data_IF_582291389437
#
_entry.id   IF_582291389437
#
_cell.length_a   1.000
_cell.length_b   1.000
_cell.length_c   1.000
_cell.angle_alpha   90.00
_cell.angle_beta   90.00
_cell.angle_gamma   90.00
#
_symmetry.space_group_name_H-M   'P 1'
#
loop_
_entity.id
_entity.type
_entity.pdbx_description
1 polymer ?
#
# COMPACT_ATOMS: atom_id res chain seq x y z
N UNK A 1 -50.36 -47.74 5.06
CA UNK A 1 -50.34 -46.50 4.37
C UNK A 1 -49.05 -45.75 5.24
N UNK A 2 -47.25 -45.47 4.72
CA UNK A 2 -46.87 -45.15 5.13
C UNK A 2 -45.38 -44.85 3.95
N UNK A 3 -45.80 -44.71 2.71
CA UNK A 3 -45.06 -44.78 1.85
C UNK A 3 -44.43 -42.76 1.38
N UNK A 4 -45.63 -42.10 2.01
CA UNK A 4 -45.49 -40.60 0.88
C UNK A 4 -44.99 -39.93 2.27
N UNK A 5 -44.99 -40.19 3.51
CA UNK A 5 -43.81 -38.95 4.36
C UNK A 5 -42.67 -39.57 4.25
N UNK A 6 -41.99 -40.65 3.70
CA UNK A 6 -40.62 -40.68 3.37
C UNK A 6 -40.17 -40.05 2.00
N UNK A 7 -41.01 -40.23 1.23
CA UNK A 7 -41.38 -39.56 -0.06
C UNK A 7 -40.65 -38.18 -0.20
N UNK A 8 -41.36 -37.12 1.11
CA UNK A 8 -41.47 -35.85 1.18
C UNK A 8 -39.91 -35.58 2.28
N UNK A 9 -39.80 -36.53 2.83
CA UNK A 9 -38.24 -36.26 3.49
C UNK A 9 -37.36 -36.74 2.82
N UNK A 10 -37.17 -37.27 1.77
CA UNK A 10 -36.29 -37.39 0.69
C UNK A 10 -36.40 -36.13 -0.31
N UNK A 11 -37.56 -35.54 -0.65
CA UNK A 11 -37.18 -34.64 -1.70
C UNK A 11 -37.00 -33.21 -1.01
N UNK A 12 -37.42 -33.07 0.51
CA UNK A 12 -36.58 -32.08 1.22
C UNK A 12 -35.07 -31.81 1.82
N UNK A 13 -34.79 -33.41 1.94
CA UNK A 13 -33.36 -33.43 1.87
C UNK A 13 -32.07 -33.20 0.93
N UNK A 14 -33.54 -33.48 -0.68
CA UNK A 14 -32.41 -32.79 -1.67
C UNK A 14 -32.07 -31.91 -1.89
N UNK A 15 -33.17 -31.03 -1.74
CA UNK A 15 -33.55 -29.51 -1.62
C UNK A 15 -32.15 -28.89 -0.85
N UNK A 16 -32.35 -29.37 0.26
CA UNK A 16 -31.66 -28.58 1.54
C UNK A 16 -29.86 -29.10 0.54
N UNK A 17 -29.82 -29.74 0.38
CA UNK A 17 -28.42 -30.32 -0.34
C UNK A 17 -28.13 -29.76 -1.66
N UNK A 18 -29.04 -29.43 -2.11
CA UNK A 18 -28.72 -28.50 -3.26
C UNK A 18 -28.24 -26.55 -2.74
N UNK A 19 -29.04 -26.46 -2.02
CA UNK A 19 -28.95 -25.24 -1.27
C UNK A 19 -27.64 -25.01 -0.35
N UNK A 20 -27.13 -26.42 0.01
CA UNK A 20 -25.82 -25.92 0.71
C UNK A 20 -24.87 -26.28 -0.42
N UNK A 21 -25.18 -26.82 -1.40
CA UNK A 21 -24.53 -26.49 -2.34
C UNK A 21 -23.93 -25.55 -3.37
N UNK A 22 -24.69 -24.73 -3.21
CA UNK A 22 -25.15 -23.04 -3.55
C UNK A 22 -24.21 -22.53 -2.67
N UNK A 23 -24.63 -22.61 -1.88
CA UNK A 23 -23.78 -21.68 -0.80
C UNK A 23 -22.57 -21.96 -0.72
N UNK A 24 -21.86 -22.96 -1.11
CA UNK A 24 -20.66 -23.62 -0.67
C UNK A 24 -19.66 -23.30 -1.77
N UNK A 25 -20.72 -23.38 -3.19
CA UNK A 25 -20.23 -22.14 -4.30
C UNK A 25 -19.73 -21.06 -3.86
N UNK A 26 -20.71 -20.15 -3.47
CA UNK A 26 -20.68 -18.70 -3.10
C UNK A 26 -19.66 -18.57 -2.50
N UNK A 27 -19.13 -19.03 -1.48
CA UNK A 27 -18.37 -19.04 -0.49
C UNK A 27 -17.06 -19.35 -1.03
N UNK A 28 -17.04 -20.22 -2.10
CA UNK A 28 -15.77 -20.30 -2.67
C UNK A 28 -15.54 -19.07 -3.64
N UNK A 29 -16.39 -18.49 -4.07
CA UNK A 29 -16.41 -17.23 -5.16
C UNK A 29 -16.07 -16.12 -4.45
N UNK A 30 -16.08 -15.91 -3.44
CA UNK A 30 -15.45 -15.34 -2.65
C UNK A 30 -13.58 -14.47 -2.42
N UNK A 31 -13.73 -13.68 -3.41
CA UNK A 31 -12.15 -13.38 -3.51
C UNK A 31 -11.51 -13.29 -1.83
N UNK A 32 -10.59 -13.89 -1.43
CA UNK A 32 -9.50 -13.88 -0.68
C UNK A 32 -8.55 -12.39 -0.48
N UNK A 33 -8.58 -12.31 -1.65
CA UNK A 33 -7.39 -11.29 -1.78
C UNK A 33 -7.94 -9.37 -1.65
N UNK A 34 -9.04 -9.18 -0.50
CA UNK A 34 -8.93 -8.31 0.26
C UNK A 34 -8.86 -7.37 1.09
N UNK A 35 -7.98 -8.17 1.82
CA UNK A 35 -6.92 -7.29 2.69
C UNK A 35 -5.61 -6.92 2.29
N UNK A 36 -5.23 -7.93 1.08
CA UNK A 36 -3.83 -7.59 0.61
C UNK A 36 -3.73 -6.22 -0.21
N UNK A 37 -4.60 -5.90 -0.90
CA UNK A 37 -5.12 -4.60 -1.77
C UNK A 37 -5.32 -3.26 -1.23
N UNK A 38 -5.57 -3.39 0.51
CA UNK A 38 -6.15 -2.08 1.36
C UNK A 38 -4.14 -2.02 2.12
N UNK A 39 -3.40 -2.76 2.16
CA UNK A 39 -2.66 -2.60 2.78
C UNK A 39 -1.12 -1.65 1.92
N UNK A 40 -1.54 -2.56 0.77
CA UNK A 40 -0.39 -1.93 -0.39
C UNK A 40 -0.89 -0.47 -0.82
N UNK A 41 -2.48 0.03 -0.60
CA UNK A 41 -2.93 1.40 -1.00
C UNK A 41 -2.61 2.81 -0.03
N UNK A 42 -1.64 2.70 0.84
CA UNK A 42 -1.43 3.74 1.60
C UNK A 42 -0.05 3.77 1.66
N UNK A 43 0.92 3.35 1.15
CA UNK A 43 1.92 3.98 0.48
C UNK A 43 1.74 5.10 -0.74
N UNK A 44 1.93 6.33 -0.49
CA UNK A 44 1.94 7.70 -1.06
C UNK A 44 2.88 6.75 -2.23
N UNK A 45 2.69 7.19 -3.61
CA UNK A 45 3.86 7.12 -4.55
C UNK A 45 4.66 7.60 -4.39
N UNK A 46 6.14 7.19 -4.05
CA UNK A 46 7.12 7.40 -4.11
C UNK A 46 7.53 8.15 -5.35
N UNK A 47 7.34 9.14 -5.48
CA UNK A 47 7.59 9.97 -6.18
C UNK A 47 9.09 9.79 -6.81
N UNK A 48 9.32 9.30 -8.17
CA UNK A 48 10.41 8.76 -8.64
C UNK A 48 11.84 9.56 -8.03
N UNK A 49 12.69 9.47 -7.79
CA UNK A 49 13.66 10.47 -7.32
C UNK A 49 14.47 10.69 -8.80
N UNK A 50 13.49 11.87 -9.13
CA UNK A 50 14.43 12.30 -10.05
C UNK A 50 15.93 12.62 -9.70
N UNK A 51 16.50 11.75 -11.14
CA UNK A 51 18.43 11.96 -10.33
C UNK A 51 18.79 12.94 -10.09
N UNK A 52 19.07 13.02 -8.52
CA UNK A 52 19.56 14.58 -7.80
C UNK A 52 20.62 15.10 -9.19
N UNK A 53 20.22 16.43 -9.31
CA UNK A 53 20.52 17.20 -10.57
C UNK A 53 22.38 17.43 -9.83
N UNK A 54 23.31 17.90 -10.81
CA UNK A 54 24.45 17.85 -10.54
C UNK A 54 24.97 19.32 -9.52
N UNK A 55 23.39 20.24 -9.29
CA UNK A 55 23.29 21.07 -8.40
C UNK A 55 23.15 20.16 -7.23
N UNK A 56 22.10 19.52 -6.31
CA UNK A 56 22.11 18.72 -5.51
C UNK A 56 23.08 18.13 -5.02
N UNK A 57 24.14 17.81 -5.62
CA UNK A 57 25.43 16.90 -5.25
C UNK A 57 26.10 17.77 -4.64
N UNK A 58 26.17 18.92 -4.91
CA UNK A 58 27.17 19.92 -4.12
C UNK A 58 26.85 20.87 -2.91
N UNK A 59 25.65 20.64 -2.68
CA UNK A 59 24.92 21.29 -1.19
C UNK A 59 25.37 20.04 0.30
N UNK A 60 25.17 20.57 0.74
CA UNK A 60 25.35 20.13 2.28
C UNK A 60 24.60 19.36 2.73
N UNK A 61 24.71 18.60 3.54
CA UNK A 61 22.90 16.81 4.02
C UNK A 61 22.32 18.05 4.42
N UNK A 62 22.41 19.68 5.50
CA UNK A 62 21.38 20.28 5.73
C UNK A 62 21.00 20.98 4.54
N UNK A 63 21.40 21.55 3.57
CA UNK A 63 20.92 22.17 1.99
C UNK A 63 20.41 21.33 1.22
N UNK A 64 20.67 19.87 1.43
CA UNK A 64 20.11 18.99 0.99
C UNK A 64 18.22 18.55 1.32
N UNK A 65 18.70 18.67 2.70
CA UNK A 65 17.10 18.13 3.14
C UNK A 65 15.96 19.54 3.78
N UNK A 66 17.04 20.57 4.03
CA UNK A 66 16.22 22.00 4.62
C UNK A 66 16.30 23.05 3.07
N UNK A 67 17.08 22.85 2.12
CA UNK A 67 16.97 23.58 1.45
C UNK A 67 17.71 25.09 1.90
N UNK A 68 16.50 26.44 1.55
CA UNK A 68 17.24 27.62 1.91
C UNK A 68 16.80 27.97 3.48
N UNK A 69 16.42 27.03 4.24
CA UNK A 69 16.30 27.43 5.26
C UNK A 69 17.32 26.75 6.31
N UNK A 70 18.26 26.02 5.75
CA UNK A 70 19.20 26.07 6.34
C UNK A 70 19.63 26.46 7.12
N UNK A 71 20.12 26.30 8.51
CA UNK A 71 20.50 27.39 9.51
C UNK A 71 22.58 26.98 9.31
N UNK A 72 22.62 25.88 9.42
CA UNK A 72 24.02 25.20 9.67
C UNK A 72 24.58 24.78 8.03
N UNK A 73 25.32 25.80 7.74
CA UNK A 73 25.75 25.11 6.18
C UNK A 73 27.70 24.06 6.70
N UNK A 74 27.71 23.53 5.88
CA UNK A 74 29.16 22.51 6.51
C UNK A 74 29.93 22.56 4.78
N UNK A 75 31.34 22.52 5.32
CA UNK A 75 32.58 22.85 3.78
C UNK A 75 32.20 21.40 3.51
N UNK A 76 32.44 21.00 2.26
CA UNK A 76 32.20 21.88 1.25
C UNK A 76 31.10 22.08 0.63
N UNK A 77 30.14 23.40 0.06
CA UNK A 77 28.88 23.58 0.29
C UNK A 77 28.38 24.56 -0.75
N UNK A 78 27.84 24.41 -1.85
CA UNK A 78 28.02 25.64 -3.30
C UNK A 78 27.28 25.93 -3.46
N UNK A 79 26.42 25.82 -1.71
CA UNK A 79 25.08 27.10 -1.92
C UNK A 79 25.80 28.58 -1.40
N UNK A 80 25.95 29.57 -2.47
CA UNK A 80 25.99 30.88 -2.22
C UNK A 80 25.43 31.51 -1.40
N UNK A 81 24.73 31.55 0.28
CA UNK A 81 24.15 32.88 0.67
C UNK A 81 24.74 32.97 2.41
N UNK A 82 25.76 33.43 1.99
CA UNK A 82 26.14 34.62 3.15
C UNK A 82 26.39 34.15 4.48
N UNK A 83 26.98 32.87 4.73
CA UNK A 83 27.96 32.07 5.66
C UNK A 83 28.88 31.37 5.63
N UNK A 84 29.31 31.70 4.73
CA UNK A 84 31.12 31.50 4.83
C UNK A 84 31.38 32.30 5.45
N UNK A 85 32.07 32.03 6.47
CA UNK A 85 33.04 32.94 7.10
C UNK A 85 34.57 32.31 6.41
N UNK A 86 35.44 33.18 5.32
CA UNK A 86 36.53 32.61 5.46
C UNK A 86 37.34 33.16 6.46
N UNK A 87 37.96 31.82 7.11
CA UNK A 87 39.04 32.24 8.40
C UNK A 87 40.00 31.55 7.75
N UNK A 88 41.58 31.91 7.97
CA UNK A 88 42.11 31.26 7.37
C UNK A 88 43.05 30.01 7.70
#
# INVERSE_FOLDING_TARGET
MNVVESSTGAAQLQELREEVAELRRSVQSIPRNRLARRVFAHSPPRRPQQSPTPAIRRLCYYHRTFGRAARRCRSPCAFRQGNASPED
#
